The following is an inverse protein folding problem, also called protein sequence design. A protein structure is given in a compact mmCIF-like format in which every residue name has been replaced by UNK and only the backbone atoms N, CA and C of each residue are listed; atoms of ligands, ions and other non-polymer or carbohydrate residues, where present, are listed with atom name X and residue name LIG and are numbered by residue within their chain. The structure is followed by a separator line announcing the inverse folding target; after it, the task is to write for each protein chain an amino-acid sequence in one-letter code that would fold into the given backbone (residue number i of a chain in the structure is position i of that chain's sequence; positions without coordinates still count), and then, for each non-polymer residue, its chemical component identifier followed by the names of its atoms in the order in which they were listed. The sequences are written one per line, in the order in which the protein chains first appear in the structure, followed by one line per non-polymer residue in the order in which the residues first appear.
data_IF_366673935365
#
_entry.id   IF_366673935365
#
_cell.length_a   1.000
_cell.length_b   1.000
_cell.length_c   1.000
_cell.angle_alpha   90.00
_cell.angle_beta   90.00
_cell.angle_gamma   90.00
#
_symmetry.space_group_name_H-M   'P 1'
#
loop_
_entity.id
_entity.type
_entity.pdbx_description
1 polymer ?
#
# COMPACT_ATOMS: atom_id res chain seq x y z
N UNK A 1 6.46 8.40 -16.10
CA UNK A 1 6.60 9.50 -15.23
C UNK A 1 5.16 9.93 -15.39
N UNK A 2 4.50 10.55 -14.43
CA UNK A 2 3.37 11.48 -14.09
C UNK A 2 3.36 12.08 -13.06
N UNK A 3 3.16 13.65 -13.60
CA UNK A 3 3.12 14.44 -12.29
C UNK A 3 1.54 15.52 -12.46
N UNK A 4 0.94 15.31 -11.25
CA UNK A 4 -0.22 15.84 -11.21
C UNK A 4 -0.67 16.84 -10.29
N UNK A 5 -0.63 18.22 -10.21
CA UNK A 5 -0.81 19.20 -9.04
C UNK A 5 -2.53 20.04 -9.45
N UNK A 6 -2.86 20.37 -8.32
CA UNK A 6 -4.06 21.01 -8.39
C UNK A 6 -3.86 22.16 -7.73
N UNK A 7 -4.95 22.90 -8.24
CA UNK A 7 -4.61 24.64 -7.56
C UNK A 7 -6.45 24.77 -7.60
N UNK A 8 -6.80 25.56 -6.54
CA UNK A 8 -7.77 25.90 -6.29
C UNK A 8 -7.77 27.35 -5.44
N UNK A 9 -8.69 28.28 -5.81
CA UNK A 9 -8.44 29.59 -4.63
C UNK A 9 -8.89 29.53 -3.42
N UNK A 10 -9.65 28.70 -3.24
CA UNK A 10 -10.39 28.61 -1.94
C UNK A 10 -9.79 27.45 -1.07
N UNK A 11 -8.77 26.83 -1.65
CA UNK A 11 -7.95 25.73 -0.74
C UNK A 11 -6.68 26.12 -1.41
N UNK A 12 -5.97 25.35 -0.04
CA UNK A 12 -4.19 25.54 0.31
C UNK A 12 -3.70 26.96 -0.23
N UNK A 13 -4.78 28.01 0.30
CA UNK A 13 -4.75 29.68 -0.38
C UNK A 13 -4.30 29.68 -1.83
N UNK A 14 -4.76 29.34 -2.50
CA UNK A 14 -4.23 29.24 -4.31
C UNK A 14 -3.08 28.47 -4.40
N UNK A 15 -2.41 27.70 -3.37
CA UNK A 15 -0.70 27.54 -3.77
C UNK A 15 -1.07 26.13 -4.03
N UNK A 16 -0.52 25.61 -5.46
CA UNK A 16 -0.91 24.57 -5.99
C UNK A 16 -0.26 23.23 -5.03
N UNK A 17 -0.73 22.33 -5.34
CA UNK A 17 -0.64 20.90 -4.24
C UNK A 17 -0.88 19.75 -5.16
N UNK A 18 0.31 18.78 -4.39
CA UNK A 18 -0.06 17.19 -5.59
C UNK A 18 -1.69 16.80 -5.33
N UNK A 19 -1.98 16.05 -6.86
CA UNK A 19 -2.95 15.56 -6.48
C UNK A 19 -2.86 13.91 -5.88
N UNK A 20 -3.55 13.59 -4.63
CA UNK A 20 -3.92 12.78 -4.06
C UNK A 20 -3.61 11.23 -4.77
N UNK A 21 -3.63 11.21 -6.33
CA UNK A 21 -3.30 10.07 -7.22
C UNK A 21 -2.16 10.28 -7.91
N UNK A 22 -1.73 11.28 -7.51
CA UNK A 22 -0.08 11.51 -8.48
C UNK A 22 0.78 10.61 -7.50
N UNK A 23 1.38 9.52 -8.33
CA UNK A 23 2.48 8.84 -8.32
C UNK A 23 3.38 8.97 -9.47
N UNK A 24 4.32 9.64 -9.34
CA UNK A 24 6.02 9.97 -10.37
C UNK A 24 6.08 9.24 -11.29
N UNK A 25 5.92 7.45 -9.98
CA UNK A 25 6.52 6.71 -10.79
C UNK A 25 6.06 5.07 -10.46
N UNK A 26 5.66 4.52 -11.66
CA UNK A 26 4.99 3.44 -11.70
C UNK A 26 5.01 2.26 -12.53
N UNK A 27 5.86 1.37 -11.46
CA UNK A 27 6.91 0.37 -12.49
C UNK A 27 6.37 -1.00 -12.42
N UNK A 28 6.10 -2.17 -13.26
CA UNK A 28 5.13 -3.76 -13.34
C UNK A 28 6.48 -3.92 -14.42
N UNK A 29 7.28 -5.12 -13.81
CA UNK A 29 7.93 -5.99 -14.22
C UNK A 29 7.47 -7.37 -14.20
N UNK A 30 7.12 -7.93 -15.29
CA UNK A 30 6.61 -9.00 -15.54
C UNK A 30 7.85 -9.79 -16.27
N UNK A 31 8.09 -11.06 -15.70
CA UNK A 31 9.21 -12.01 -16.15
C UNK A 31 8.49 -13.55 -15.96
N UNK A 32 8.05 -14.51 -17.54
CA UNK A 32 8.19 -15.52 -17.60
C UNK A 32 9.29 -16.65 -18.07
N UNK A 33 9.21 -17.89 -17.65
CA UNK A 33 9.95 -18.53 -18.41
C UNK A 33 9.97 -20.09 -18.05
N UNK A 34 10.07 -21.16 -19.10
CA UNK A 34 10.36 -22.17 -19.16
C UNK A 34 11.07 -22.86 -19.16
N UNK A 35 11.74 -23.46 -18.40
CA UNK A 35 13.00 -24.17 -17.70
C UNK A 35 12.95 -25.72 -18.62
N UNK A 36 11.79 -26.68 -18.73
CA UNK A 36 11.78 -27.43 -19.60
C UNK A 36 10.16 -27.75 -19.72
N UNK A 37 9.80 -29.11 -20.57
CA UNK A 37 8.46 -29.51 -20.64
C UNK A 37 7.23 -29.32 -19.61
N UNK A 38 7.99 -29.60 -18.20
CA UNK A 38 7.64 -29.63 -16.70
C UNK A 38 7.46 -28.68 -15.91
N UNK A 39 8.64 -27.59 -15.92
CA UNK A 39 8.51 -26.57 -14.93
C UNK A 39 8.79 -25.82 -15.98
N UNK A 40 7.70 -24.74 -15.41
CA UNK A 40 8.03 -23.55 -15.71
C UNK A 40 8.22 -22.35 -14.52
N UNK A 41 8.21 -21.29 -14.55
CA UNK A 41 8.29 -20.19 -13.34
C UNK A 41 7.99 -18.58 -13.86
N UNK A 42 7.56 -17.84 -12.86
CA UNK A 42 7.68 -16.61 -13.44
C UNK A 42 7.63 -15.40 -12.03
N UNK A 43 8.05 -14.26 -12.31
CA UNK A 43 7.95 -13.45 -11.11
C UNK A 43 7.26 -11.70 -11.91
N UNK A 44 6.98 -11.33 -10.74
CA UNK A 44 5.83 -10.01 -10.82
C UNK A 44 6.77 -9.20 -9.87
N UNK A 45 7.38 -8.03 -10.58
CA UNK A 45 7.83 -6.98 -9.65
C UNK A 45 6.91 -5.60 -9.75
N UNK A 46 6.63 -4.79 -8.51
CA UNK A 46 5.97 -3.69 -8.94
C UNK A 46 6.44 -2.39 -8.08
N UNK A 47 6.73 -1.46 -8.37
CA UNK A 47 7.19 -0.28 -7.88
C UNK A 47 6.39 0.70 -8.43
N UNK A 48 5.53 1.22 -7.12
CA UNK A 48 5.18 3.21 -7.10
C UNK A 48 5.44 3.66 -6.12
N UNK A 49 5.59 4.99 -6.56
CA UNK A 49 5.83 6.62 -5.57
C UNK A 49 4.64 6.24 -4.68
N UNK A 50 4.63 6.90 -3.45
CA UNK A 50 3.89 6.87 -2.67
C UNK A 50 2.72 8.12 -3.17
N UNK A 51 1.90 7.78 -2.77
CA UNK A 51 0.52 8.88 -2.48
C UNK A 51 1.24 10.23 -2.00
N UNK A 52 0.27 11.03 -1.87
CA UNK A 52 0.14 12.53 -1.79
C UNK A 52 -1.33 12.74 -0.54
N UNK A 53 -0.67 12.69 0.73
CA UNK A 53 -1.82 12.64 1.37
C UNK A 53 -2.05 13.66 2.29
N UNK A 54 -3.05 14.09 2.93
CA UNK A 54 -2.70 15.40 3.86
C UNK A 54 -2.68 14.81 5.21
N UNK A 55 -1.79 14.82 6.08
CA UNK A 55 -1.44 14.99 7.49
C UNK A 55 -1.42 15.91 8.06
N UNK A 56 -2.26 15.89 9.84
CA UNK A 56 -2.34 17.00 10.69
C UNK A 56 -0.84 17.29 10.88
N UNK A 57 -0.80 18.46 11.02
CA UNK A 57 0.83 18.72 11.69
C UNK A 57 0.42 18.80 13.32
N UNK A 58 -0.53 19.62 13.64
CA UNK A 58 -1.29 19.71 15.06
C UNK A 58 -2.33 19.24 15.26
N UNK A 59 -2.71 18.72 16.54
CA UNK A 59 -3.90 18.23 17.29
C UNK A 59 -4.35 18.99 18.59
N UNK A 60 -5.16 19.60 18.47
CA UNK A 60 -5.82 20.20 19.77
C UNK A 60 -6.67 19.11 20.33
N UNK A 61 -6.90 19.27 21.86
CA UNK A 61 -8.52 19.13 21.92
C UNK A 61 -9.00 20.47 21.89
N UNK A 62 -10.45 20.32 21.25
CA UNK A 62 -11.30 21.07 21.76
C UNK A 62 -11.50 21.82 23.19
N UNK A 63 -11.68 23.08 23.50
CA UNK A 63 -12.40 22.87 25.13
C UNK A 63 -13.38 22.04 25.77
N UNK A 64 -13.80 21.68 26.22
CA UNK A 64 -14.92 21.04 26.62
C UNK A 64 -15.79 22.61 26.90
N UNK A 65 -16.79 22.84 25.54
CA UNK A 65 -17.63 23.52 25.82
C UNK A 65 -18.74 23.50 26.96
N UNK A 66 -19.15 23.97 27.20
CA UNK A 66 -20.39 24.36 28.44
C UNK A 66 -21.61 22.92 27.84
N UNK A 67 -21.17 22.95 27.01
CA UNK A 67 -22.38 22.26 25.79
C UNK A 67 -22.58 20.53 25.47
N UNK A 68 -20.80 20.17 25.41
CA UNK A 68 -20.09 18.97 25.39
C UNK A 68 -21.02 17.82 26.24
N UNK A 69 -21.43 18.06 27.74
CA UNK A 69 -21.99 17.04 28.73
C UNK A 69 -23.11 16.14 27.55
N UNK A 70 -23.59 17.00 26.41
CA UNK A 70 -24.99 16.58 25.83
C UNK A 70 -24.45 15.63 24.78
N UNK A 71 -23.39 15.83 24.32
CA UNK A 71 -22.83 14.62 22.98
C UNK A 71 -21.79 14.50 23.59
N UNK A 72 -21.17 12.70 23.58
CA UNK A 72 -20.30 12.34 23.85
C UNK A 72 -19.33 12.27 22.82
N UNK A 73 -18.26 13.61 22.96
CA UNK A 73 -17.34 13.53 21.61
C UNK A 73 -15.96 14.96 22.06
N UNK A 74 -15.26 14.16 22.91
CA UNK A 74 -13.69 15.31 23.03
C UNK A 74 -13.47 15.71 21.39
N UNK A 75 -13.63 17.24 21.13
CA UNK A 75 -13.78 17.12 19.38
C UNK A 75 -12.10 16.98 19.64
N UNK A 76 -11.30 16.43 19.07
CA UNK A 76 -9.78 16.97 18.27
C UNK A 76 -9.85 17.84 17.17
N UNK A 77 -9.83 18.93 17.24
CA UNK A 77 -9.07 19.88 16.15
C UNK A 77 -7.78 19.10 15.81
N UNK A 78 -7.54 18.92 13.97
CA UNK A 78 -6.69 18.93 13.61
C UNK A 78 -6.24 19.97 12.89
N UNK A 79 -4.98 20.48 12.96
CA UNK A 79 -4.81 21.12 11.93
C UNK A 79 -3.79 21.02 10.98
N UNK A 80 -3.93 21.45 9.02
CA UNK A 80 -3.10 20.78 8.47
C UNK A 80 -2.33 22.03 7.53
N UNK A 81 -1.09 22.04 7.95
CA UNK A 81 -0.09 22.73 6.77
C UNK A 81 -0.51 22.40 5.29
N UNK A 82 -1.54 22.78 4.63
CA UNK A 82 -1.93 22.62 3.58
C UNK A 82 -2.18 21.35 2.88
N UNK A 83 -3.03 20.93 1.90
CA UNK A 83 -3.58 19.80 1.48
C UNK A 83 -2.68 19.07 0.18
N UNK A 84 -2.75 17.72 1.01
CA UNK A 84 -1.68 16.77 0.62
C UNK A 84 -0.50 17.04 0.87
N UNK A 85 0.31 17.37 2.06
CA UNK A 85 1.53 17.72 2.33
C UNK A 85 2.72 17.33 2.97
N UNK A 86 2.16 15.48 2.75
CA UNK A 86 2.87 14.16 2.85
C UNK A 86 3.03 13.15 1.66
N UNK A 87 3.95 13.00 1.34
CA UNK A 87 4.08 11.78 0.65
C UNK A 87 4.29 10.10 1.17
N UNK A 88 3.61 9.10 1.02
CA UNK A 88 3.78 7.75 1.81
C UNK A 88 4.98 7.63 1.25
N UNK A 89 5.56 6.44 1.98
CA UNK A 89 6.66 5.42 1.31
C UNK A 89 5.97 4.97 0.02
N UNK A 90 7.32 4.65 -0.64
CA UNK A 90 7.27 4.19 -1.79
C UNK A 90 6.35 2.64 -1.51
N UNK A 91 5.69 2.19 -2.33
CA UNK A 91 5.33 0.72 -2.13
C UNK A 91 6.11 -0.01 -3.53
N UNK A 92 6.67 -1.43 -2.97
CA UNK A 92 6.72 -2.69 -4.18
C UNK A 92 6.61 -3.63 -3.57
N UNK A 93 6.50 -4.50 -4.32
CA UNK A 93 6.54 -6.26 -4.08
C UNK A 93 7.01 -6.97 -4.70
N UNK A 94 7.59 -8.01 -4.77
CA UNK A 94 7.74 -9.37 -5.46
C UNK A 94 7.08 -10.11 -5.33
N UNK A 95 6.76 -10.90 -6.20
CA UNK A 95 6.18 -11.99 -6.39
C UNK A 95 6.42 -13.23 -7.29
N UNK A 96 6.22 -14.57 -6.94
CA UNK A 96 6.96 -15.57 -7.21
C UNK A 96 5.97 -16.60 -7.14
N UNK A 97 6.30 -17.14 -8.73
CA UNK A 97 5.58 -18.37 -9.13
C UNK A 97 6.09 -19.66 -9.69
N UNK A 98 6.03 -21.05 -9.44
CA UNK A 98 6.42 -21.65 -10.49
C UNK A 98 5.50 -23.14 -10.05
N UNK A 99 5.37 -23.25 -11.43
CA UNK A 99 4.37 -24.71 -11.78
C UNK A 99 5.34 -25.69 -12.38
N UNK A 100 4.59 -26.92 -11.58
CA UNK A 100 5.34 -28.15 -12.33
C UNK A 100 3.87 -29.31 -13.10
N UNK A 101 3.97 -29.13 -14.02
CA UNK A 101 3.23 -30.04 -14.93
C UNK A 101 3.73 -31.57 -15.39
N UNK A 102 2.59 -32.57 -15.09
CA UNK A 102 2.94 -33.46 -15.52
C UNK A 102 1.89 -34.52 -16.47
N UNK A 103 2.32 -34.83 -17.68
CA UNK A 103 1.20 -35.98 -18.46
C UNK A 103 0.95 -37.13 -17.45
N UNK A 104 0.32 -37.86 -17.99
CA UNK A 104 -0.70 -39.05 -17.07
C UNK A 104 -1.35 -39.65 -18.22
N UNK A 105 -1.33 -41.31 -18.11
CA UNK A 105 -1.99 -42.16 -19.48
C UNK A 105 -3.96 -41.44 -19.06
N UNK A 106 -3.87 -40.82 -18.25
CA UNK A 106 -5.81 -40.59 -17.98
C UNK A 106 -5.70 -38.86 -17.99
N UNK A 107 -4.81 -38.49 -18.10
CA UNK A 107 -4.61 -36.73 -17.97
C UNK A 107 -4.05 -36.20 -17.46
N UNK A 108 -3.90 -35.04 -17.12
CA UNK A 108 -2.37 -34.26 -16.90
C UNK A 108 -2.53 -33.46 -15.08
N UNK A 109 -1.83 -33.47 -15.02
CA UNK A 109 -1.77 -33.09 -13.20
C UNK A 109 -0.76 -32.15 -13.46
N UNK A 110 -1.32 -30.93 -12.59
CA UNK A 110 -0.32 -29.83 -12.23
C UNK A 110 -0.06 -29.19 -11.01
N UNK A 111 0.81 -28.91 -10.31
CA UNK A 111 1.28 -28.39 -9.07
C UNK A 111 1.66 -26.81 -9.55
N UNK A 112 1.02 -25.75 -8.48
CA UNK A 112 1.78 -24.32 -8.43
C UNK A 112 2.01 -24.02 -7.30
N UNK A 113 2.90 -23.31 -7.15
CA UNK A 113 3.71 -23.20 -5.96
C UNK A 113 4.17 -21.17 -6.41
N UNK A 114 3.20 -20.81 -5.13
CA UNK A 114 3.38 -19.46 -5.34
C UNK A 114 3.80 -18.72 -3.94
N UNK A 115 4.76 -17.34 -4.04
CA UNK A 115 4.89 -16.70 -3.16
C UNK A 115 4.35 -15.37 -3.23
N UNK A 116 3.50 -15.03 -2.54
CA UNK A 116 3.22 -13.33 -2.78
C UNK A 116 3.94 -12.47 -1.27
N UNK A 117 4.26 -11.17 -2.13
CA UNK A 117 5.83 -10.67 -1.06
C UNK A 117 6.92 -11.19 -1.11
N UNK A 118 7.65 -12.22 -1.79
CA UNK A 118 8.63 -12.51 -1.44
C UNK A 118 9.79 -12.00 -0.51
N UNK A 119 9.81 -11.08 -0.58
CA UNK A 119 10.82 -10.23 0.32
C UNK A 119 10.03 -9.75 1.63
N UNK A 120 8.89 -9.95 1.89
CA UNK A 120 8.40 -9.61 3.54
C UNK A 120 8.23 -8.12 3.66
N UNK A 121 7.93 -7.32 2.26
CA UNK A 121 7.86 -5.87 2.69
C UNK A 121 6.82 -5.56 3.30
N UNK A 122 6.93 -4.54 4.47
CA UNK A 122 5.31 -4.55 4.84
C UNK A 122 5.44 -3.28 4.35
N UNK A 123 4.50 -2.87 2.64
CA UNK A 123 3.97 -1.85 2.37
C UNK A 123 2.70 -1.05 3.31
N UNK A 124 2.78 -0.14 3.07
CA UNK A 124 2.00 1.04 4.50
C UNK A 124 0.57 0.89 3.37
N UNK A 125 -0.33 1.06 3.78
CA UNK A 125 -1.53 0.87 4.07
C UNK A 125 -2.31 2.35 4.69
N UNK A 126 -2.15 2.51 5.38
CA UNK A 126 -2.27 3.82 6.04
C UNK A 126 -1.18 4.62 7.23
N UNK A 127 -1.53 5.49 7.00
CA UNK A 127 -0.96 6.27 7.94
C UNK A 127 -1.90 7.33 9.03
N UNK A 128 -1.50 6.93 10.68
CA UNK A 128 -1.72 7.39 11.44
C UNK A 128 -0.81 8.09 12.77
N UNK A 129 -1.46 9.00 13.37
CA UNK A 129 -0.65 9.53 14.63
C UNK A 129 -0.65 8.47 15.68
N UNK A 130 0.20 8.14 16.40
CA UNK A 130 0.34 7.25 17.44
C UNK A 130 1.38 7.41 18.74
N UNK A 131 1.83 7.39 19.63
CA UNK A 131 2.79 7.53 20.37
C UNK A 131 4.08 6.82 20.38
N UNK A 132 5.83 6.83 20.58
CA UNK A 132 6.33 6.21 20.77
C UNK A 132 6.68 5.20 22.04
N UNK A 133 7.64 4.67 22.70
CA UNK A 133 7.75 4.35 24.04
C UNK A 133 8.05 5.55 25.07
N UNK A 134 8.47 6.90 24.64
CA UNK A 134 8.78 7.92 25.54
C UNK A 134 7.46 8.54 25.43
N UNK A 135 6.19 8.48 24.68
CA UNK A 135 5.35 9.07 24.79
C UNK A 135 5.01 10.35 23.96
N UNK A 136 6.30 10.20 23.07
CA UNK A 136 6.25 11.43 21.48
C UNK A 136 5.43 10.92 20.52
N UNK A 137 4.70 12.27 20.25
CA UNK A 137 3.19 11.61 18.92
C UNK A 137 4.51 11.14 17.92
N UNK A 138 4.24 10.48 16.82
CA UNK A 138 4.78 9.62 16.17
C UNK A 138 3.82 9.44 14.82
N UNK A 139 4.58 9.30 13.47
CA UNK A 139 3.37 8.81 12.64
C UNK A 139 3.95 7.22 12.66
N UNK A 140 3.00 7.06 12.29
CA UNK A 140 3.29 5.22 12.17
C UNK A 140 2.12 4.86 11.06
N UNK A 141 3.23 4.11 9.79
CA UNK A 141 2.45 3.28 9.34
C UNK A 141 2.16 1.78 9.22
N UNK A 142 1.04 1.51 9.01
CA UNK A 142 0.45 0.41 9.50
C UNK A 142 0.41 -0.57 7.92
N UNK A 143 0.73 -1.70 7.84
CA UNK A 143 0.87 -2.17 6.82
C UNK A 143 0.09 -3.68 6.36
N UNK A 144 -0.40 -3.96 4.97
CA UNK A 144 -1.45 -5.43 5.18
C UNK A 144 -0.15 -6.02 4.54
N UNK A 145 -0.40 -7.41 4.36
CA UNK A 145 0.29 -8.59 3.22
C UNK A 145 1.85 -8.43 3.47
N UNK A 146 1.86 -9.44 5.01
CA UNK A 146 3.10 -10.15 5.10
C UNK A 146 3.29 -11.31 3.61
N UNK A 147 4.64 -11.90 3.58
CA UNK A 147 5.15 -12.87 2.65
C UNK A 147 3.51 -13.93 2.88
N UNK A 148 3.40 -14.49 1.63
CA UNK A 148 2.16 -15.58 1.86
C UNK A 148 2.64 -16.07 0.94
N UNK A 149 2.97 -17.95 1.10
CA UNK A 149 2.88 -18.60 0.55
C UNK A 149 1.45 -19.60 -0.21
N UNK A 150 1.32 -20.08 -1.32
CA UNK A 150 0.40 -20.96 -1.74
C UNK A 150 0.95 -21.86 -2.48
N UNK A 151 -0.07 -23.01 -2.31
CA UNK A 151 0.61 -24.14 -3.28
C UNK A 151 -1.46 -24.69 -4.04
N UNK A 152 -1.07 -24.75 -4.97
CA UNK A 152 -2.23 -25.38 -5.60
C UNK A 152 -2.16 -26.71 -6.70
N UNK A 153 -3.23 -27.59 -6.48
CA UNK A 153 -3.18 -29.04 -7.06
C UNK A 153 -4.28 -28.91 -8.09
N UNK A 154 -4.07 -28.81 -8.92
CA UNK A 154 -4.97 -29.62 -10.53
C UNK A 154 -5.03 -30.92 -10.98
N UNK A 155 -5.84 -31.25 -11.51
CA UNK A 155 -6.36 -32.39 -12.66
C UNK A 155 -6.68 -31.98 -13.64
N UNK A 156 -6.23 -32.53 -14.89
CA UNK A 156 -7.28 -32.36 -15.64
C UNK A 156 -7.39 -33.79 -16.54
N UNK A 157 -8.44 -34.34 -16.93
CA UNK A 157 -9.02 -35.71 -17.42
C UNK A 157 -9.48 -35.48 -18.88
#
# INVERSE_FOLDING_TARGET
LAKSDRQFPDVNNGVPYPYTYDRRHDISLTVSHEFNKRWSGGLVWVYGTGRAISIPTRKYSSFPDFYSNFFEGSGVIEQTNGRNNFREPAYHRLDLGMTYKRQKKWGEVSWQFGVYNAYNRINTFFIDFGYDNNRNSVLKGYGLSPIIPSISYSFKF
#
